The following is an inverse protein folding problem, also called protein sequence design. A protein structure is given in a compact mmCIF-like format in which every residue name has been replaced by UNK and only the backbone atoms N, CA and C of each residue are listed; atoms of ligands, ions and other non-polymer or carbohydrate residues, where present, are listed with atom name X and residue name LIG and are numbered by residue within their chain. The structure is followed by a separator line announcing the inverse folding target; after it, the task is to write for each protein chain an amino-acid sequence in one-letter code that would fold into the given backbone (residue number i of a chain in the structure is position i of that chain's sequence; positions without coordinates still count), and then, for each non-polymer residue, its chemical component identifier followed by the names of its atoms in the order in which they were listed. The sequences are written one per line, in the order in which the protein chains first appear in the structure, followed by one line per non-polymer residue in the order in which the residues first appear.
data_IF_825917292854
#
_entry.id   IF_825917292854
#
_cell.length_a   1.000
_cell.length_b   1.000
_cell.length_c   1.000
_cell.angle_alpha   90.00
_cell.angle_beta   90.00
_cell.angle_gamma   90.00
#
_symmetry.space_group_name_H-M   'P 1'
#
loop_
_entity.id
_entity.type
_entity.pdbx_description
1 polymer ?
#
# COMPACT_ATOMS: atom_id res chain seq x y z
N UNK A 1 -11.84 15.93 9.53
CA UNK A 1 -11.05 17.32 9.87
C UNK A 1 -10.47 17.85 8.48
N UNK A 2 -11.12 19.26 8.56
CA UNK A 2 -10.54 19.83 7.70
C UNK A 2 -9.06 20.03 7.56
N UNK A 3 -8.47 19.85 6.51
CA UNK A 3 -6.78 20.40 6.24
C UNK A 3 -6.63 21.91 6.42
N UNK A 4 -5.79 21.96 7.42
CA UNK A 4 -5.42 23.71 7.85
C UNK A 4 -4.08 23.70 7.28
N UNK A 5 -3.66 23.80 5.94
CA UNK A 5 -2.18 24.11 5.52
C UNK A 5 -1.56 24.78 6.60
N UNK A 6 -1.89 25.70 7.25
CA UNK A 6 -0.79 26.65 8.14
C UNK A 6 -0.75 25.33 9.22
N UNK A 7 -1.95 24.68 10.06
CA UNK A 7 -1.23 23.69 10.96
C UNK A 7 -0.50 22.97 10.57
N UNK A 8 -0.31 21.98 9.13
CA UNK A 8 0.88 21.26 8.63
C UNK A 8 2.09 22.16 8.56
N UNK A 9 1.92 23.38 8.11
CA UNK A 9 3.28 24.20 7.98
C UNK A 9 3.82 24.25 9.05
N UNK A 10 3.31 24.60 10.07
CA UNK A 10 3.83 25.14 11.53
C UNK A 10 4.24 23.48 12.14
N UNK A 11 3.77 22.28 12.12
CA UNK A 11 4.39 20.97 12.21
C UNK A 11 5.51 21.08 11.65
N UNK A 12 5.22 20.80 10.46
CA UNK A 12 6.77 20.46 9.42
C UNK A 12 8.06 21.52 9.68
N UNK A 13 7.74 22.87 9.89
CA UNK A 13 8.94 23.73 10.31
C UNK A 13 9.24 22.96 12.16
N UNK A 14 8.33 22.46 12.67
CA UNK A 14 9.33 21.74 13.51
C UNK A 14 9.81 21.05 14.01
N UNK A 15 8.98 19.77 13.11
CA UNK A 15 10.09 18.70 12.78
C UNK A 15 11.24 18.88 12.04
N UNK A 16 11.64 19.85 11.43
CA UNK A 16 12.78 20.71 10.33
C UNK A 16 13.68 21.40 11.85
N UNK A 17 13.58 21.30 12.76
CA UNK A 17 13.63 22.24 13.97
C UNK A 17 13.68 24.01 13.66
N UNK A 18 12.91 24.16 12.04
CA UNK A 18 13.16 26.01 12.14
C UNK A 18 12.03 26.85 13.53
N UNK A 19 12.68 27.96 13.43
CA UNK A 19 11.77 28.89 14.17
C UNK A 19 10.98 29.29 12.60
N UNK A 20 10.28 30.21 13.27
CA UNK A 20 9.47 30.77 11.90
C UNK A 20 10.03 31.96 10.95
N UNK A 21 10.96 32.38 12.25
CA UNK A 21 12.26 33.44 11.28
C UNK A 21 12.92 32.76 10.27
N UNK A 22 13.76 31.78 10.64
CA UNK A 22 14.07 30.84 9.77
C UNK A 22 13.46 30.41 8.92
N UNK A 23 12.29 29.80 8.25
CA UNK A 23 11.26 29.96 7.57
C UNK A 23 11.34 31.20 6.56
N UNK A 24 11.47 32.38 7.15
CA UNK A 24 10.24 33.40 6.44
C UNK A 24 12.37 33.78 6.07
N UNK A 25 13.18 33.71 6.55
CA UNK A 25 14.76 33.91 6.01
C UNK A 25 14.95 32.87 4.84
N UNK A 26 14.64 31.64 4.80
CA UNK A 26 14.64 30.64 3.53
C UNK A 26 13.78 31.16 2.34
N UNK A 27 12.78 31.57 2.79
CA UNK A 27 11.55 32.20 1.62
C UNK A 27 11.65 33.44 1.20
N UNK A 28 12.57 34.44 1.36
CA UNK A 28 12.67 35.77 1.62
C UNK A 28 11.44 36.33 1.78
N UNK A 29 10.85 35.77 3.15
CA UNK A 29 9.26 36.55 3.47
C UNK A 29 9.77 37.49 4.77
N UNK A 30 8.33 38.18 5.31
CA UNK A 30 8.37 38.35 6.81
C UNK A 30 8.22 36.88 7.98
N UNK A 31 8.49 37.16 8.96
CA UNK A 31 7.97 36.33 9.95
C UNK A 31 6.29 36.57 10.17
N UNK A 32 6.03 37.61 9.88
CA UNK A 32 4.81 38.01 10.21
C UNK A 32 3.83 37.10 9.12
N UNK A 33 4.12 36.88 7.79
CA UNK A 33 3.76 36.64 7.16
C UNK A 33 3.88 34.71 7.28
N UNK A 34 4.73 34.28 7.14
CA UNK A 34 4.88 32.51 8.00
C UNK A 34 3.72 32.42 9.61
N UNK A 35 3.39 33.49 10.57
CA UNK A 35 2.78 33.54 11.69
C UNK A 35 1.57 33.28 11.36
N UNK A 36 1.59 34.27 9.88
CA UNK A 36 -0.42 34.52 9.75
C UNK A 36 -0.66 33.03 9.09
N UNK A 37 0.21 32.32 8.10
CA UNK A 37 -0.05 31.05 7.69
C UNK A 37 -0.27 29.99 8.76
N UNK A 38 0.74 29.87 9.95
CA UNK A 38 0.46 28.94 10.79
C UNK A 38 -0.96 29.00 11.86
N UNK A 39 -1.63 30.58 11.71
CA UNK A 39 -2.47 30.69 12.70
C UNK A 39 -3.60 31.00 11.42
N UNK A 40 -3.53 30.46 9.94
CA UNK A 40 -5.20 30.19 9.66
C UNK A 40 -5.21 31.50 9.27
N UNK A 41 -5.01 32.94 9.51
CA UNK A 41 -4.79 34.06 9.02
C UNK A 41 -5.03 34.23 7.52
N UNK A 42 -4.10 33.59 6.49
CA UNK A 42 -3.70 33.34 5.45
C UNK A 42 -3.02 32.57 4.94
N UNK A 43 -3.27 32.07 3.71
CA UNK A 43 -2.69 31.14 2.83
C UNK A 43 -1.14 31.30 2.25
N UNK A 44 -0.62 30.52 2.07
CA UNK A 44 1.11 30.56 1.01
C UNK A 44 -0.08 31.18 -0.47
N UNK A 45 1.16 32.35 -1.20
CA UNK A 45 0.78 32.24 -2.51
C UNK A 45 1.11 31.19 -3.18
N UNK A 46 0.46 30.55 -4.07
CA UNK A 46 0.37 29.15 -5.09
C UNK A 46 1.73 29.50 -5.72
N UNK A 47 3.24 30.46 -5.86
CA UNK A 47 4.28 30.75 -6.17
C UNK A 47 5.25 30.09 -5.35
N UNK A 48 4.73 30.47 -3.66
CA UNK A 48 5.50 30.18 -3.04
C UNK A 48 5.06 27.96 -2.47
N UNK A 49 4.29 27.38 -3.23
CA UNK A 49 4.11 26.17 -2.52
C UNK A 49 5.32 25.25 -3.03
N UNK A 50 6.04 25.55 -4.38
CA UNK A 50 6.75 24.47 -4.64
C UNK A 50 8.31 24.84 -3.55
N UNK A 51 8.23 26.03 -3.61
CA UNK A 51 9.95 26.37 -2.65
C UNK A 51 9.45 26.16 -0.93
N UNK A 52 8.56 26.33 -0.52
CA UNK A 52 7.91 25.34 0.66
C UNK A 52 8.06 24.57 0.58
N UNK A 53 7.30 23.50 -0.23
CA UNK A 53 7.41 21.79 -0.18
C UNK A 53 9.01 21.67 -0.11
N UNK A 54 9.78 22.21 -1.22
CA UNK A 54 11.07 21.88 -1.14
C UNK A 54 12.53 22.44 0.42
N UNK A 55 11.72 23.45 1.09
CA UNK A 55 12.42 23.77 2.12
C UNK A 55 11.88 23.13 3.67
N UNK A 56 10.65 22.57 3.25
CA UNK A 56 9.59 21.77 4.74
C UNK A 56 10.26 20.29 4.35
N UNK A 57 10.89 19.47 3.14
CA UNK A 57 11.14 18.18 2.78
C UNK A 57 9.98 17.48 2.84
N UNK A 58 8.63 18.05 1.82
CA UNK A 58 7.41 17.62 1.48
C UNK A 58 7.04 17.67 0.14
N UNK A 59 5.80 17.14 -0.49
CA UNK A 59 5.13 17.57 -1.32
C UNK A 59 4.43 18.62 -1.45
N UNK A 60 3.52 19.77 -2.82
CA UNK A 60 2.69 20.35 -2.60
C UNK A 60 1.54 19.70 -2.65
N UNK A 61 0.93 18.54 -2.83
CA UNK A 61 0.09 17.64 -2.33
C UNK A 61 0.10 17.86 -0.82
N UNK A 62 1.19 17.25 -0.23
CA UNK A 62 1.09 17.23 1.51
C UNK A 62 0.65 18.78 2.08
N UNK A 63 1.03 19.75 1.39
CA UNK A 63 0.72 21.16 2.02
C UNK A 63 -0.29 21.48 1.62
N UNK A 64 -1.49 21.19 0.61
CA UNK A 64 -2.72 21.65 0.42
C UNK A 64 -3.50 20.50 0.90
N UNK A 65 -2.87 19.84 1.78
CA UNK A 65 -3.86 18.58 2.02
C UNK A 65 -4.69 17.67 0.72
N UNK A 66 -4.04 17.68 -0.24
CA UNK A 66 -4.21 16.98 -1.22
C UNK A 66 -3.38 15.75 -0.43
N UNK A 67 -4.35 14.25 -0.50
CA UNK A 67 -3.55 13.06 -0.38
C UNK A 67 -4.33 12.51 -1.59
N UNK A 68 -3.22 12.40 -2.46
CA UNK A 68 -3.12 11.60 -3.70
C UNK A 68 -4.14 9.86 -3.43
N UNK A 69 -3.61 9.79 -2.29
CA UNK A 69 -3.55 8.35 -1.43
C UNK A 69 -5.06 8.44 -1.10
N UNK A 70 -6.16 9.14 -1.18
CA UNK A 70 -6.91 9.49 -0.57
C UNK A 70 -8.61 8.97 -1.96
N UNK A 71 -8.07 8.66 -3.07
CA UNK A 71 -8.91 8.26 -4.41
C UNK A 71 -7.73 7.58 -4.69
N UNK A 72 -8.14 6.38 -5.34
CA UNK A 72 -7.62 5.11 -5.99
C UNK A 72 -8.30 4.84 -7.49
N UNK A 73 -7.94 5.13 -8.68
CA UNK A 73 -8.40 4.51 -9.61
C UNK A 73 -9.35 2.88 -9.32
N UNK A 74 -9.27 2.11 -8.27
CA UNK A 74 -10.09 1.20 -7.83
C UNK A 74 -11.38 1.75 -7.46
N UNK A 75 -11.59 2.57 -7.18
CA UNK A 75 -12.77 3.15 -6.18
C UNK A 75 -13.93 3.33 -7.55
N UNK A 76 -13.71 3.53 -8.46
CA UNK A 76 -14.96 3.47 -9.91
C UNK A 76 -15.03 2.08 -9.88
N UNK A 77 -13.85 1.31 -10.03
CA UNK A 77 -13.90 -0.18 -10.67
C UNK A 77 -14.21 -1.00 -9.43
N UNK A 78 -14.14 -0.99 -8.13
CA UNK A 78 -15.30 -1.35 -6.95
C UNK A 78 -16.70 -1.05 -6.52
N UNK A 79 -16.65 0.31 -7.06
CA UNK A 79 -17.72 1.09 -7.33
C UNK A 79 -19.41 0.26 -7.76
N UNK A 80 -18.56 -0.37 -9.20
CA UNK A 80 -19.60 -1.07 -10.32
C UNK A 80 -20.07 -2.89 -9.29
N UNK A 81 -21.49 -2.67 -10.11
CA UNK A 81 -22.34 -4.15 -9.74
C UNK A 81 -21.17 -5.35 -9.62
N UNK A 82 -20.86 -6.43 -8.72
CA UNK A 82 -19.90 -7.22 -9.28
C UNK A 82 -19.00 -7.27 -8.45
N UNK A 83 -17.74 -8.13 -9.01
CA UNK A 83 -16.64 -8.49 -8.23
C UNK A 83 -16.03 -8.38 -9.18
N UNK A 84 -14.87 -7.27 -9.30
CA UNK A 84 -14.11 -7.02 -10.27
C UNK A 84 -12.79 -7.74 -10.57
N UNK A 85 -12.85 -8.54 -10.06
CA UNK A 85 -11.60 -9.61 -9.50
C UNK A 85 -12.36 -10.64 -9.37
N UNK A 86 -13.45 -10.92 -9.72
CA UNK A 86 -14.35 -12.33 -8.79
C UNK A 86 -14.25 -12.53 -7.63
N UNK A 87 -14.96 -14.10 -7.36
CA UNK A 87 -14.82 -14.27 -5.91
C UNK A 87 -13.56 -15.83 -5.52
N UNK A 88 -12.79 -15.85 -6.69
CA UNK A 88 -11.84 -17.06 -7.01
C UNK A 88 -10.67 -16.69 -6.03
N UNK A 89 -10.33 -17.20 -4.78
CA UNK A 89 -9.35 -17.16 -3.87
C UNK A 89 -8.19 -16.91 -4.95
N UNK A 90 -6.90 -16.03 -4.84
CA UNK A 90 -5.86 -16.40 -5.47
C UNK A 90 -4.80 -17.43 -5.06
N UNK A 91 -4.19 -18.47 -6.09
CA UNK A 91 -3.30 -19.31 -5.98
C UNK A 91 -2.34 -19.77 -4.30
N UNK A 92 -2.19 -18.30 -4.42
CA UNK A 92 -1.02 -18.19 -3.17
C UNK A 92 -1.90 -18.04 -1.79
N UNK A 93 -2.97 -18.34 -1.82
CA UNK A 93 -3.70 -18.52 -0.52
C UNK A 93 -3.33 -20.01 0.00
N UNK A 94 -3.66 -20.65 -1.21
CA UNK A 94 -3.54 -22.19 -1.36
C UNK A 94 -2.30 -22.77 -0.48
N UNK A 95 -1.26 -22.07 -1.31
CA UNK A 95 0.38 -22.48 -0.83
C UNK A 95 0.80 -22.21 0.60
N UNK A 96 0.43 -20.59 0.65
CA UNK A 96 0.61 -20.56 2.01
C UNK A 96 -0.80 -21.36 3.16
N UNK A 97 -1.78 -21.90 2.75
CA UNK A 97 -2.31 -23.13 3.54
C UNK A 97 -1.33 -23.88 3.96
N UNK A 98 -0.68 -24.82 2.82
CA UNK A 98 -0.05 -25.86 2.43
C UNK A 98 1.21 -25.78 3.35
N UNK A 99 1.68 -24.76 3.87
CA UNK A 99 3.03 -24.44 4.59
C UNK A 99 2.58 -23.78 6.23
N UNK A 100 1.71 -23.33 6.16
CA UNK A 100 1.18 -22.64 7.62
C UNK A 100 -0.33 -22.98 7.61
N UNK A 101 -1.10 -24.51 7.89
CA UNK A 101 -2.38 -25.15 8.22
C UNK A 101 -2.69 -24.42 9.17
N UNK A 102 -3.93 -24.19 9.68
CA UNK A 102 -4.26 -23.21 10.29
C UNK A 102 -5.41 -23.99 11.49
N UNK A 103 -4.04 -24.71 12.34
CA UNK A 103 -3.94 -25.27 13.74
C UNK A 103 -4.45 -24.36 14.48
N UNK A 104 -4.39 -23.29 14.76
CA UNK A 104 -4.63 -22.58 15.38
C UNK A 104 -5.17 -21.21 14.81
N UNK A 105 -6.00 -20.21 15.61
CA UNK A 105 -6.24 -19.04 14.57
C UNK A 105 -5.48 -18.16 14.26
N UNK A 106 -4.53 -18.64 13.44
CA UNK A 106 -2.82 -17.67 12.99
C UNK A 106 -3.35 -16.41 12.60
N UNK A 107 -2.91 -15.17 13.33
CA UNK A 107 -3.22 -13.67 12.49
C UNK A 107 -2.64 -13.50 10.92
N UNK A 108 -3.52 -12.88 10.05
CA UNK A 108 -3.04 -12.73 8.62
C UNK A 108 -3.36 -11.16 8.68
N UNK A 109 -2.61 -11.07 7.75
CA UNK A 109 -2.63 -9.51 7.07
C UNK A 109 -2.41 -9.33 5.79
N UNK A 110 -3.61 -9.00 5.30
CA UNK A 110 -3.88 -9.18 4.12
C UNK A 110 -3.43 -6.96 3.34
N UNK A 111 -2.65 -7.25 3.08
CA UNK A 111 -2.29 -5.83 2.29
C UNK A 111 -2.75 -5.66 0.98
N UNK A 112 -3.64 -4.40 0.71
CA UNK A 112 -4.43 -4.03 -0.57
C UNK A 112 -5.61 -4.95 -0.82
N UNK A 113 -6.81 -5.63 0.08
CA UNK A 113 -7.37 -6.45 -0.59
C UNK A 113 -8.23 -6.75 -1.68
N UNK A 114 -8.50 -4.96 -1.48
CA UNK A 114 -9.71 -4.93 -2.63
C UNK A 114 -10.98 -5.35 -2.30
N UNK A 115 -11.69 -5.61 -3.11
CA UNK A 115 -13.25 -6.25 -2.95
C UNK A 115 -13.06 -7.43 -1.66
N UNK A 116 -12.17 -7.80 -1.34
CA UNK A 116 -12.07 -8.64 0.22
C UNK A 116 -11.61 -10.72 -0.37
N UNK A 117 -11.87 -11.03 -1.58
CA UNK A 117 -11.83 -12.53 -1.86
C UNK A 117 -10.68 -13.17 -1.41
N UNK A 118 -9.63 -12.63 -1.22
CA UNK A 118 -8.60 -13.52 -0.40
C UNK A 118 -8.80 -13.82 1.35
N UNK A 119 -8.96 -12.29 1.78
CA UNK A 119 -9.30 -11.91 3.12
C UNK A 119 -10.26 -13.00 3.65
N UNK A 120 -11.37 -12.62 3.19
CA UNK A 120 -12.58 -13.55 3.38
C UNK A 120 -12.17 -15.18 3.52
N UNK A 121 -12.23 -15.64 1.79
CA UNK A 121 -11.77 -17.00 2.18
C UNK A 121 -10.42 -17.67 3.07
N UNK A 122 -9.54 -16.55 3.70
CA UNK A 122 -8.71 -17.06 4.88
C UNK A 122 -9.15 -17.49 5.86
N UNK A 123 -10.35 -16.33 6.18
CA UNK A 123 -11.06 -16.38 7.31
C UNK A 123 -12.11 -17.38 7.36
N UNK A 124 -12.64 -17.93 6.21
CA UNK A 124 -13.50 -19.25 6.18
C UNK A 124 -12.93 -20.34 6.57
N UNK A 125 -10.97 -20.18 6.37
CA UNK A 125 -10.84 -21.34 6.81
C UNK A 125 -9.71 -21.40 8.30
N UNK A 126 -10.67 -20.39 8.83
CA UNK A 126 -9.91 -20.49 10.40
C UNK A 126 -8.93 -19.65 10.58
N UNK A 127 -8.14 -18.79 9.97
CA UNK A 127 -7.40 -17.97 9.91
C UNK A 127 -8.24 -16.18 10.48
N UNK A 128 -7.18 -15.53 11.30
CA UNK A 128 -7.86 -14.46 12.03
C UNK A 128 -7.36 -13.15 11.20
N UNK A 129 -7.79 -12.59 10.36
CA UNK A 129 -7.76 -11.94 8.95
C UNK A 129 -7.88 -10.45 9.21
N UNK A 130 -7.06 -9.81 9.45
CA UNK A 130 -6.86 -7.93 9.16
C UNK A 130 -6.56 -7.83 7.73
N UNK A 131 -7.08 -6.95 7.06
CA UNK A 131 -7.13 -6.66 5.99
C UNK A 131 -7.26 -4.98 5.44
N UNK A 132 -6.70 -4.34 5.01
CA UNK A 132 -6.92 -3.28 4.63
C UNK A 132 -6.38 -2.90 2.79
N UNK A 133 -7.31 -1.81 2.41
CA UNK A 133 -7.03 -1.20 1.10
C UNK A 133 -7.22 0.04 1.17
N UNK A 134 -6.68 0.94 0.19
CA UNK A 134 -7.04 2.24 -0.37
C UNK A 134 -8.27 2.96 -0.82
N UNK A 135 -9.11 2.21 -1.56
CA UNK A 135 -10.76 2.27 -2.13
C UNK A 135 -11.70 1.67 -0.90
N UNK A 136 -12.37 2.81 -0.53
CA UNK A 136 -13.53 2.08 0.24
C UNK A 136 -14.70 1.18 -0.21
N UNK A 137 -14.95 1.77 -1.80
CA UNK A 137 -15.81 0.86 -2.28
C UNK A 137 -15.47 -0.54 -2.02
N UNK A 138 -14.29 -0.76 -2.21
CA UNK A 138 -13.45 -2.38 -2.12
C UNK A 138 -14.17 -2.65 -0.51
N UNK A 139 -13.25 -1.76 0.61
CA UNK A 139 -13.70 -2.54 1.44
C UNK A 139 -15.29 -2.50 2.12
N UNK A 140 -16.27 -2.02 1.56
CA UNK A 140 -17.29 -1.88 1.53
C UNK A 140 -17.91 -3.01 1.25
N UNK A 141 -17.24 -3.69 -0.21
CA UNK A 141 -18.03 -5.00 -0.14
C UNK A 141 -17.63 -6.20 0.41
N UNK A 142 -16.27 -6.00 0.39
CA UNK A 142 -15.26 -6.92 1.72
C UNK A 142 -16.13 -7.36 2.72
N UNK A 143 -16.65 -6.08 3.41
CA UNK A 143 -17.69 -6.27 4.64
C UNK A 143 -19.16 -7.11 4.34
N UNK A 144 -19.29 -6.65 3.09
CA UNK A 144 -20.59 -7.56 2.88
C UNK A 144 -20.50 -8.74 2.76
N UNK A 145 -18.93 -9.48 1.96
CA UNK A 145 -18.68 -10.88 1.46
C UNK A 145 -18.62 -11.43 2.59
N UNK A 146 -17.86 -10.59 3.25
CA UNK A 146 -17.30 -11.57 5.07
C UNK A 146 -18.84 -11.70 5.72
N UNK A 147 -19.49 -10.57 5.77
CA UNK A 147 -21.28 -10.85 6.43
C UNK A 147 -21.92 -11.71 5.91
N UNK A 148 -21.85 -12.03 4.55
CA UNK A 148 -22.55 -13.62 3.78
C UNK A 148 -22.23 -14.47 3.90
N UNK A 149 -20.65 -14.71 4.22
CA UNK A 149 -20.06 -15.81 4.61
C UNK A 149 -20.16 -16.15 6.47
N UNK A 150 -20.39 -15.64 7.03
CA UNK A 150 -20.47 -15.49 8.36
C UNK A 150 -19.11 -15.45 9.22
N UNK A 151 -17.89 -14.77 8.67
CA UNK A 151 -17.01 -14.67 9.31
C UNK A 151 -16.40 -12.97 9.58
N UNK A 152 -15.54 -12.73 10.52
CA UNK A 152 -14.98 -11.87 10.97
C UNK A 152 -14.02 -11.52 10.23
N UNK A 153 -13.82 -10.56 9.73
CA UNK A 153 -12.81 -9.88 9.07
C UNK A 153 -12.12 -8.46 9.50
N UNK A 154 -11.43 -7.95 10.21
CA UNK A 154 -10.48 -6.69 10.73
C UNK A 154 -10.60 -5.75 9.13
N UNK A 155 -11.52 -4.98 8.88
CA UNK A 155 -11.33 -4.16 7.39
C UNK A 155 -10.98 -2.76 8.02
N UNK A 156 -9.87 -2.20 7.40
CA UNK A 156 -9.87 -0.46 7.77
C UNK A 156 -8.83 -0.38 6.56
N UNK A 157 -8.85 1.20 6.12
CA UNK A 157 -8.78 2.06 5.13
C UNK A 157 -7.14 2.08 5.33
N UNK A 158 -6.05 2.47 4.80
CA UNK A 158 -4.48 2.13 4.61
C UNK A 158 -4.15 2.92 3.26
N UNK A 159 -3.47 3.21 3.04
CA UNK A 159 -2.64 3.71 1.95
C UNK A 159 -1.27 2.73 2.22
N UNK A 160 -0.51 1.88 1.27
CA UNK A 160 0.37 0.43 1.52
C UNK A 160 1.73 1.43 1.69
N UNK A 161 1.64 2.32 1.05
CA UNK A 161 2.79 3.28 0.87
C UNK A 161 3.33 4.26 2.10
N UNK A 162 2.11 4.01 3.09
CA UNK A 162 2.19 4.61 4.65
C UNK A 162 2.36 4.14 5.62
N UNK A 163 1.77 2.26 5.51
CA UNK A 163 1.55 1.55 6.01
C UNK A 163 2.61 1.16 7.65
N UNK A 164 2.43 1.16 8.38
CA UNK A 164 3.24 0.38 9.51
C UNK A 164 2.65 -0.48 10.69
N UNK A 165 3.25 -1.54 10.55
CA UNK A 165 2.27 -2.53 11.42
C UNK A 165 2.51 -2.18 13.04
N UNK A 166 1.19 -2.29 13.17
CA UNK A 166 0.54 -2.15 14.52
C UNK A 166 0.87 -3.56 15.62
N UNK A 167 1.32 -4.45 15.12
CA UNK A 167 0.86 -5.20 16.09
C UNK A 167 1.76 -6.45 14.97
N UNK A 168 2.27 -7.69 15.74
CA UNK A 168 2.63 -8.91 15.28
C UNK A 168 1.84 -9.80 14.14
N UNK A 169 1.88 -9.93 13.19
CA UNK A 169 1.38 -11.15 12.05
C UNK A 169 2.16 -12.69 12.03
N UNK A 170 1.45 -13.70 12.24
CA UNK A 170 1.86 -15.15 11.98
C UNK A 170 1.81 -14.79 9.85
N UNK A 171 1.21 -14.68 9.59
CA UNK A 171 1.21 -14.27 8.04
C UNK A 171 0.60 -12.91 7.44
N UNK A 172 2.25 -12.37 6.88
CA UNK A 172 1.66 -11.39 5.75
C UNK A 172 1.63 -11.53 4.28
N UNK A 173 0.25 -11.27 4.03
CA UNK A 173 -0.20 -11.50 2.79
C UNK A 173 -0.50 -10.36 1.47
N UNK A 174 0.19 -10.38 0.32
CA UNK A 174 -0.60 -9.58 -0.44
C UNK A 174 -0.26 -10.18 -1.67
N UNK A 175 -1.36 -9.56 -2.80
CA UNK A 175 -1.20 -10.07 -3.86
C UNK A 175 -2.00 -8.66 -5.14
N UNK A 176 -1.14 -8.93 -6.47
CA UNK A 176 -1.76 -7.81 -7.27
C UNK A 176 -1.26 -6.14 -6.48
N UNK A 177 -0.57 -5.98 -5.44
CA UNK A 177 -0.76 -4.45 -4.91
C UNK A 177 0.63 -3.84 -4.92
N UNK A 178 1.82 -4.82 -4.69
CA UNK A 178 3.14 -4.07 -4.02
C UNK A 178 3.48 -3.19 -5.24
N UNK A 179 3.21 -3.52 -6.67
CA UNK A 179 3.81 -3.01 -7.80
C UNK A 179 3.38 -1.18 -7.95
N UNK A 180 2.31 -0.59 -6.63
CA UNK A 180 2.25 0.24 -6.21
C UNK A 180 2.92 1.09 -4.86
N UNK A 181 3.84 0.31 -4.57
CA UNK A 181 5.15 0.87 -3.34
C UNK A 181 5.83 1.52 -4.37
N UNK A 182 5.54 2.45 -4.04
CA UNK A 182 7.11 3.41 -4.15
C UNK A 182 8.48 2.88 -4.12
N UNK A 183 9.87 3.36 -4.67
CA UNK A 183 10.51 2.58 -4.44
C UNK A 183 11.18 3.06 -3.38
N UNK A 184 11.23 4.43 -2.58
CA UNK A 184 11.61 4.91 -1.86
C UNK A 184 10.92 4.14 -0.40
N UNK A 185 9.61 3.82 -0.46
CA UNK A 185 9.23 2.89 0.41
C UNK A 185 9.28 1.41 0.26
N UNK A 186 9.99 0.80 -0.73
CA UNK A 186 9.74 -0.59 -0.67
C UNK A 186 11.15 -1.35 0.54
N UNK A 187 11.70 -0.39 0.76
CA UNK A 187 13.20 -1.03 1.57
C UNK A 187 12.11 -1.05 3.13
N UNK A 188 12.06 0.49 3.69
CA UNK A 188 11.13 0.71 5.08
C UNK A 188 9.89 -0.07 5.02
N UNK A 189 9.21 -0.24 3.91
CA UNK A 189 7.82 -1.33 4.33
C UNK A 189 8.27 -2.81 4.47
N UNK A 190 9.30 -3.21 3.96
CA UNK A 190 9.63 -4.68 4.11
C UNK A 190 10.31 -4.74 5.08
N UNK A 191 11.46 -3.63 5.68
CA UNK A 191 12.19 -3.53 7.06
C UNK A 191 11.15 -3.80 8.20
N UNK A 192 10.01 -3.66 8.40
CA UNK A 192 8.86 -3.03 9.54
C UNK A 192 8.31 -4.13 9.72
N UNK A 193 7.83 -4.86 7.78
CA UNK A 193 7.42 -6.35 8.02
C UNK A 193 7.79 -6.89 8.73
N UNK A 194 9.15 -7.07 8.35
CA UNK A 194 10.10 -8.02 8.66
C UNK A 194 10.55 -8.03 10.07
N UNK A 195 10.68 -6.50 10.72
CA UNK A 195 10.85 -6.70 12.35
C UNK A 195 9.64 -7.25 13.08
N UNK A 196 8.23 -7.12 12.82
CA UNK A 196 7.13 -7.24 13.54
C UNK A 196 6.95 -8.60 13.64
N UNK A 197 7.44 -9.81 12.57
CA UNK A 197 7.12 -10.94 12.64
C UNK A 197 7.42 -11.95 13.07
N UNK A 198 6.97 -12.58 14.31
CA UNK A 198 7.69 -13.85 14.79
C UNK A 198 8.49 -14.72 14.42
N UNK A 199 9.25 -15.37 14.65
CA UNK A 199 10.01 -16.42 14.59
C UNK A 199 8.87 -17.62 13.92
N UNK A 200 8.64 -18.08 12.78
CA UNK A 200 7.94 -18.99 11.79
C UNK A 200 6.94 -18.52 11.22
N UNK A 201 7.02 -17.07 10.96
CA UNK A 201 6.21 -16.47 10.40
C UNK A 201 6.09 -16.15 9.21
N UNK A 202 5.71 -16.60 8.29
CA UNK A 202 5.32 -16.29 6.80
C UNK A 202 4.71 -14.94 6.23
N UNK A 203 5.59 -14.60 4.84
CA UNK A 203 5.28 -13.48 4.13
C UNK A 203 5.30 -14.16 2.78
N UNK A 204 4.12 -13.94 2.06
CA UNK A 204 3.61 -14.53 1.32
C UNK A 204 2.96 -13.41 -0.22
N UNK A 205 3.76 -13.27 -1.28
CA UNK A 205 3.92 -12.14 -2.05
C UNK A 205 4.10 -12.18 -3.12
N UNK A 206 3.12 -11.59 -4.35
CA UNK A 206 3.78 -11.09 -5.86
C UNK A 206 3.62 -10.18 -6.10
N UNK A 207 4.44 -9.28 -7.16
CA UNK A 207 4.06 -7.93 -7.80
C UNK A 207 4.32 -8.77 -9.10
N UNK A 208 4.18 -7.65 -10.18
CA UNK A 208 4.39 -7.48 -12.10
C UNK A 208 5.37 -7.15 -11.65
N UNK A 209 6.33 -7.76 -12.73
CA UNK A 209 7.61 -7.45 -13.51
C UNK A 209 7.83 -7.08 -15.05
N UNK A 210 7.94 -6.24 -15.10
CA UNK A 210 7.55 -5.82 -16.42
C UNK A 210 8.84 -6.71 -17.16
N UNK A 211 8.47 -7.38 -18.74
CA UNK A 211 9.60 -7.49 -19.63
C UNK A 211 9.89 -6.86 -20.76
N UNK A 212 10.52 -6.87 -21.47
CA UNK A 212 10.68 -5.56 -22.39
C UNK A 212 10.38 -6.84 -23.73
N UNK A 213 9.90 -7.82 -23.48
CA UNK A 213 9.59 -8.61 -24.61
C UNK A 213 8.26 -8.87 -24.46
N UNK A 214 7.48 -8.59 -23.49
CA UNK A 214 5.68 -8.24 -23.39
C UNK A 214 5.28 -7.21 -23.64
N UNK A 215 4.29 -7.02 -24.35
CA UNK A 215 3.23 -5.88 -24.37
C UNK A 215 2.90 -5.06 -23.02
N UNK A 216 2.74 -3.88 -23.21
CA UNK A 216 2.41 -3.26 -21.95
C UNK A 216 0.86 -3.86 -21.59
N UNK A 217 0.37 -4.05 -20.47
CA UNK A 217 -0.98 -4.20 -20.00
C UNK A 217 -1.81 -2.89 -20.88
N UNK A 218 -2.94 -3.44 -21.67
CA UNK A 218 -3.59 -2.43 -22.55
C UNK A 218 -4.19 -1.81 -21.52
N UNK A 219 -4.10 -1.16 -20.64
CA UNK A 219 -5.68 -0.70 -19.59
C UNK A 219 -4.53 0.10 -18.19
N UNK A 220 -3.00 -0.08 -18.25
CA UNK A 220 -2.36 0.67 -17.54
C UNK A 220 -2.37 2.00 -17.84
N UNK A 221 -2.82 2.47 -16.18
CA UNK A 221 -3.65 3.93 -16.07
C UNK A 221 -2.42 4.94 -15.84
N UNK A 222 -2.40 6.25 -16.13
CA UNK A 222 -0.90 7.36 -16.08
C UNK A 222 -0.60 6.97 -14.69
N UNK A 223 -1.41 6.53 -13.37
CA UNK A 223 -1.10 6.28 -12.18
C UNK A 223 -0.14 5.42 -11.92
N UNK A 224 -0.62 4.22 -12.68
CA UNK A 224 -0.21 2.77 -12.69
C UNK A 224 1.81 2.87 -13.34
N UNK A 225 1.81 3.83 -14.23
CA UNK A 225 2.79 4.49 -14.96
C UNK A 225 3.77 5.17 -14.11
N UNK A 226 3.44 5.75 -13.34
CA UNK A 226 4.11 6.70 -12.97
C UNK A 226 5.23 6.29 -11.98
N UNK A 227 4.60 5.37 -11.23
CA UNK A 227 5.78 4.30 -10.23
C UNK A 227 6.37 3.41 -10.99
N UNK A 228 7.98 3.16 -10.47
CA UNK A 228 8.87 2.77 -11.32
C UNK A 228 8.90 1.29 -10.83
N UNK A 229 8.66 0.26 -12.18
CA UNK A 229 8.60 -0.71 -12.21
C UNK A 229 9.29 -1.34 -10.88
N UNK A 230 9.18 -2.60 -10.48
CA UNK A 230 9.64 -3.48 -9.80
C UNK A 230 10.56 -4.11 -10.92
N UNK A 231 11.93 -4.61 -10.22
CA UNK A 231 12.43 -5.86 -11.55
C UNK A 231 12.75 -6.87 -10.90
N UNK A 232 13.17 -7.92 -11.86
CA UNK A 232 13.33 -9.14 -11.89
C UNK A 232 14.28 -9.53 -10.64
N UNK A 233 13.46 -10.13 -9.62
CA UNK A 233 14.20 -10.94 -8.28
C UNK A 233 14.79 -9.54 -6.96
N UNK A 234 13.71 -8.58 -7.64
CA UNK A 234 14.01 -7.47 -6.69
C UNK A 234 13.34 -7.72 -4.98
N UNK A 235 11.74 -8.42 -5.58
CA UNK A 235 11.32 -9.11 -4.34
C UNK A 235 11.67 -10.30 -3.13
N UNK A 236 12.60 -11.15 -4.21
CA UNK A 236 13.29 -12.14 -3.33
C UNK A 236 14.47 -11.62 -2.77
N UNK A 237 14.71 -10.78 -3.23
CA UNK A 237 16.08 -10.01 -2.30
C UNK A 237 16.03 -8.96 -0.90
N UNK A 238 15.02 -8.08 -0.43
CA UNK A 238 14.17 -8.50 0.71
C UNK A 238 14.26 -9.64 1.63
N UNK A 239 14.42 -10.88 1.26
CA UNK A 239 13.82 -11.76 1.89
C UNK A 239 15.15 -13.03 1.66
N UNK A 240 16.49 -12.43 1.58
CA UNK A 240 17.92 -13.00 1.30
C UNK A 240 18.20 -13.81 2.41
N UNK A 241 17.77 -13.53 4.05
CA UNK A 241 17.89 -13.90 5.17
C UNK A 241 17.12 -14.31 5.40
N UNK A 242 16.07 -14.86 4.94
CA UNK A 242 14.66 -15.57 5.04
C UNK A 242 15.02 -16.97 4.43
N UNK A 243 13.80 -18.16 5.14
CA UNK A 243 14.04 -19.44 4.57
C UNK A 243 13.10 -18.92 3.19
N UNK A 244 13.51 -19.16 2.05
CA UNK A 244 12.40 -19.39 0.83
C UNK A 244 11.77 -20.34 0.72
N UNK A 245 10.57 -20.91 1.14
CA UNK A 245 9.94 -21.87 0.38
C UNK A 245 9.31 -21.82 -1.22
N UNK A 246 9.16 -20.45 -1.51
CA UNK A 246 9.06 -20.24 -3.03
C UNK A 246 9.27 -18.92 -3.42
N UNK A 247 9.97 -18.98 -4.41
CA UNK A 247 10.62 -17.65 -5.22
C UNK A 247 10.90 -18.01 -6.34
N UNK A 248 9.93 -17.96 -7.51
CA UNK A 248 9.62 -17.92 -8.90
C UNK A 248 9.22 -16.71 -9.22
N UNK A 249 9.56 -16.94 -10.62
CA UNK A 249 9.36 -15.49 -12.18
C UNK A 249 8.22 -16.62 -12.95
N UNK A 250 6.96 -16.22 -12.85
CA UNK A 250 6.32 -16.59 -13.88
C UNK A 250 5.75 -15.81 -14.77
N UNK A 251 5.29 -15.88 -16.18
CA UNK A 251 4.43 -15.58 -17.34
C UNK A 251 3.03 -16.09 -17.06
N UNK A 252 2.28 -15.34 -16.97
CA UNK A 252 0.73 -16.04 -17.48
C UNK A 252 0.01 -15.14 -18.06
N UNK A 253 -0.78 -15.77 -18.44
CA UNK A 253 -1.85 -15.32 -19.80
C UNK A 253 -3.28 -14.77 -18.44
N UNK A 254 -3.53 -13.32 -18.68
CA UNK A 254 -4.40 -12.72 -17.75
C UNK A 254 -5.55 -12.27 -18.74
N UNK A 255 -6.76 -12.33 -18.08
CA UNK A 255 -7.89 -11.55 -19.16
C UNK A 255 -8.43 -10.40 -18.08
N UNK A 256 -8.24 -9.63 -17.31
CA UNK A 256 -7.94 -8.62 -16.55
C UNK A 256 -9.03 -7.44 -17.69
N UNK A 257 -9.59 -6.86 -17.35
CA UNK A 257 -10.80 -5.83 -18.15
C UNK A 257 -11.11 -6.24 -19.56
N UNK A 258 -11.33 -7.74 -19.48
CA UNK A 258 -11.82 -8.71 -20.71
C UNK A 258 -10.90 -8.41 -22.45
N UNK A 259 -9.35 -8.19 -22.11
CA UNK A 259 -8.46 -8.08 -22.90
C UNK A 259 -7.91 -8.79 -22.87
N UNK A 260 -7.26 -10.03 -23.74
CA UNK A 260 -6.49 -11.21 -23.35
C UNK A 260 -4.68 -10.49 -23.56
N UNK A 261 -3.94 -10.56 -22.34
CA UNK A 261 -3.19 -10.00 -22.24
C UNK A 261 -1.62 -10.86 -21.76
N UNK A 262 -0.83 -11.08 -21.51
CA UNK A 262 0.38 -11.69 -20.66
C UNK A 262 1.06 -10.72 -19.34
N UNK A 263 1.36 -11.15 -18.50
CA UNK A 263 2.11 -10.43 -17.14
C UNK A 263 3.40 -11.67 -16.90
N UNK A 264 4.51 -10.95 -16.45
CA UNK A 264 5.08 -11.54 -15.74
C UNK A 264 4.86 -11.21 -14.34
N UNK A 265 5.65 -11.47 -13.27
CA UNK A 265 5.09 -11.40 -12.07
C UNK A 265 6.05 -12.50 -11.23
N UNK A 266 6.65 -11.49 -9.92
CA UNK A 266 7.40 -12.25 -9.06
C UNK A 266 6.77 -12.67 -8.17
N UNK A 267 6.93 -14.28 -7.30
CA UNK A 267 6.20 -14.65 -6.32
C UNK A 267 7.06 -15.25 -5.47
N UNK A 268 6.98 -14.96 -4.31
CA UNK A 268 8.09 -14.79 -3.05
C UNK A 268 6.96 -15.75 -1.60
N UNK A 269 7.51 -16.79 -1.06
CA UNK A 269 6.95 -17.08 0.15
C UNK A 269 8.09 -17.08 0.78
N UNK A 270 7.87 -16.80 2.12
CA UNK A 270 9.58 -16.62 2.78
C UNK A 270 9.28 -17.13 4.59
N UNK A 271 9.62 -17.31 5.11
CA UNK A 271 9.53 -17.67 6.56
C UNK A 271 10.90 -17.50 7.59
N UNK A 272 10.40 -16.18 8.59
CA UNK A 272 11.54 -16.26 9.06
C UNK A 272 11.68 -17.01 10.27
N UNK A 273 13.44 -17.46 10.26
CA UNK A 273 13.80 -18.37 10.94
C UNK A 273 14.11 -18.49 12.78
N UNK A 274 14.41 -17.14 12.23
CA UNK A 274 15.26 -16.68 13.89
C UNK A 274 14.86 -14.98 14.29
#
# INVERSE_FOLDING_TARGET
MEHHIGAFIARKRREMGYTQRQLAEKLNLSCQAVSKWESGASAPDLSLLSPLAAILHTTVDALVGYHAASATHYEDKYSAQGYYWGLAPNALCYDLMRLKPPVKPYRVLDMGCGEGKDAVFLAKNGYRVSAFDLAESGLDKARRLAEQHHVDVRLFKADINDYQPDEAFDVVFSSGVLHYVRPDRRKPLFDALKASAPTGGLHAFNVFVPKPFLPEAPYLEEAERSVPPWHSGELMGHYADWLLHTSTETIFDCQSAGIPHKHCMDVVIAEKMS
#
